data_IF_033052932235
#
_entry.id   IF_033052932235
#
_cell.length_a   1.000
_cell.length_b   1.000
_cell.length_c   1.000
_cell.angle_alpha   90.00
_cell.angle_beta   90.00
_cell.angle_gamma   90.00
#
_symmetry.space_group_name_H-M   'P 1'
#
loop_
_entity.id
_entity.type
_entity.pdbx_description
1 polymer ?
#
# COMPACT_ATOMS: atom_id res chain seq x y z
N UNK A 1 -54.50 41.54 -21.18
CA UNK A 1 -54.65 40.29 -20.40
C UNK A 1 -52.81 39.90 -20.43
N UNK A 2 -52.57 40.66 -19.21
CA UNK A 2 -51.14 40.64 -19.04
C UNK A 2 -50.11 39.81 -18.28
N UNK A 3 -49.50 38.88 -18.28
CA UNK A 3 -48.49 37.94 -17.70
C UNK A 3 -47.31 38.24 -17.76
N UNK A 4 -47.40 38.66 -16.82
CA UNK A 4 -45.69 39.16 -16.09
C UNK A 4 -44.44 37.80 -15.82
N UNK A 5 -43.46 37.63 -16.65
CA UNK A 5 -42.66 37.13 -16.40
C UNK A 5 -41.66 37.76 -15.46
N UNK A 6 -41.87 36.81 -14.12
CA UNK A 6 -41.13 37.19 -12.99
C UNK A 6 -39.99 36.53 -12.93
N UNK A 7 -38.31 36.97 -13.19
CA UNK A 7 -37.52 36.78 -12.92
C UNK A 7 -37.22 36.10 -11.59
N UNK A 8 -37.15 34.50 -11.37
CA UNK A 8 -36.61 34.07 -10.15
C UNK A 8 -35.09 34.19 -9.98
N UNK A 9 -35.04 34.93 -8.61
CA UNK A 9 -33.89 35.71 -7.88
C UNK A 9 -33.33 33.88 -7.30
N UNK A 10 -32.57 33.33 -7.60
CA UNK A 10 -31.89 32.55 -6.24
C UNK A 10 -30.53 33.44 -6.00
N UNK A 11 -30.95 33.43 -4.59
CA UNK A 11 -30.32 33.36 -3.83
C UNK A 11 -28.28 33.02 -4.01
N UNK A 12 -27.74 33.85 -4.02
CA UNK A 12 -25.99 33.41 -4.03
C UNK A 12 -25.79 32.78 -2.70
N UNK A 13 -25.69 31.82 -2.16
CA UNK A 13 -25.12 30.80 -1.01
C UNK A 13 -24.02 31.30 -0.99
N UNK A 14 -22.65 32.08 0.02
CA UNK A 14 -21.52 32.15 -0.05
C UNK A 14 -21.00 31.25 0.25
N UNK A 15 -20.56 30.32 0.18
CA UNK A 15 -19.67 29.26 0.74
C UNK A 15 -18.59 29.43 1.55
N UNK A 16 -18.51 29.53 2.94
CA UNK A 16 -17.27 29.92 3.71
C UNK A 16 -16.21 29.60 2.93
N UNK A 17 -15.01 30.59 3.01
CA UNK A 17 -13.63 29.73 2.46
C UNK A 17 -12.96 29.39 3.54
N UNK A 18 -13.40 28.05 3.36
CA UNK A 18 -12.46 27.09 4.55
C UNK A 18 -11.16 27.44 3.77
N UNK A 19 -10.12 27.88 4.35
CA UNK A 19 -8.59 27.69 4.14
C UNK A 19 -8.54 26.79 4.42
N UNK A 20 -7.63 25.53 3.08
CA UNK A 20 -7.02 24.70 2.81
C UNK A 20 -5.74 25.52 3.36
N UNK A 21 -5.13 24.93 4.55
CA UNK A 21 -3.46 25.68 4.48
C UNK A 21 -2.88 23.95 4.16
N UNK A 22 -1.49 24.93 3.39
CA UNK A 22 -1.11 23.91 2.76
C UNK A 22 0.18 23.54 3.53
N UNK A 23 -0.33 21.55 3.11
CA UNK A 23 0.35 20.83 3.65
C UNK A 23 2.01 20.81 3.96
N UNK A 24 2.55 21.07 5.01
CA UNK A 24 3.86 21.70 5.37
C UNK A 24 4.83 20.16 4.78
N UNK A 25 5.83 20.32 3.73
CA UNK A 25 6.32 19.08 3.57
C UNK A 25 7.35 19.05 5.17
N UNK A 26 7.00 17.87 5.32
CA UNK A 26 7.69 17.38 6.44
C UNK A 26 8.94 16.81 5.85
N UNK A 27 9.73 17.49 6.45
CA UNK A 27 11.58 17.47 6.00
C UNK A 27 12.17 15.86 6.13
N UNK A 28 12.08 15.32 4.95
CA UNK A 28 12.91 13.81 4.78
C UNK A 28 13.89 14.22 5.14
N UNK A 29 15.17 13.85 6.46
CA UNK A 29 15.59 13.93 7.06
C UNK A 29 16.57 12.68 6.27
N UNK A 30 17.17 12.86 5.21
CA UNK A 30 18.51 11.68 5.06
C UNK A 30 19.07 11.99 6.13
N UNK A 31 19.03 10.83 6.85
CA UNK A 31 20.26 10.20 7.77
C UNK A 31 21.21 10.01 6.79
N UNK A 32 22.19 10.30 6.53
CA UNK A 32 23.59 10.32 5.62
C UNK A 32 24.65 10.26 7.10
N UNK A 33 24.37 8.86 7.62
CA UNK A 33 25.55 8.92 8.83
C UNK A 33 26.97 8.45 7.53
N UNK A 34 27.89 9.76 7.94
CA UNK A 34 29.33 10.19 7.75
C UNK A 34 29.54 10.31 9.30
N UNK A 35 31.40 9.63 9.06
CA UNK A 35 31.98 9.65 10.57
C UNK A 35 32.58 11.23 10.96
N UNK A 36 31.91 11.20 12.17
CA UNK A 36 32.33 12.70 12.68
C UNK A 36 34.06 12.42 13.04
N UNK A 37 34.27 13.59 12.09
CA UNK A 37 36.15 14.33 12.69
C UNK A 37 36.31 15.35 12.76
N UNK A 38 36.62 15.64 14.18
CA UNK A 38 36.97 16.79 14.86
C UNK A 38 37.56 17.49 13.93
N UNK A 39 37.97 18.70 13.52
CA UNK A 39 39.73 19.44 13.13
C UNK A 39 39.11 20.46 13.67
N UNK A 40 39.78 21.29 14.65
CA UNK A 40 40.04 22.34 15.22
C UNK A 40 40.16 23.25 14.58
N UNK A 41 39.56 24.52 14.47
CA UNK A 41 40.49 25.75 13.68
C UNK A 41 41.21 25.97 14.28
N UNK A 42 42.42 26.37 13.67
CA UNK A 42 43.58 27.39 14.45
C UNK A 42 43.90 27.92 13.39
N UNK A 43 43.87 29.73 13.38
CA UNK A 43 44.03 30.56 12.85
C UNK A 43 45.68 30.80 13.06
N UNK A 44 46.52 31.02 12.45
CA UNK A 44 47.83 31.36 12.27
C UNK A 44 48.32 31.93 11.22
N UNK A 45 48.41 33.51 11.45
CA UNK A 45 48.96 34.43 10.73
C UNK A 45 50.39 33.49 10.12
N UNK A 46 50.48 33.89 8.53
CA UNK A 46 51.96 33.79 7.89
C UNK A 46 51.98 34.90 6.83
N UNK A 47 53.09 35.43 6.92
CA UNK A 47 53.88 36.51 6.01
C UNK A 47 53.37 35.43 4.40
N UNK A 48 53.42 37.08 3.33
CA UNK A 48 53.96 37.11 2.09
C UNK A 48 55.40 36.72 1.83
N UNK A 49 55.94 35.48 1.60
CA UNK A 49 56.85 34.93 0.67
C UNK A 49 56.11 34.39 -0.56
N UNK A 50 56.78 35.28 -1.53
CA UNK A 50 56.59 34.78 -2.52
C UNK A 50 57.89 33.57 -2.87
N UNK A 51 57.39 32.25 -2.79
CA UNK A 51 57.96 31.16 -3.72
C UNK A 51 57.05 30.44 -4.58
N UNK A 52 57.94 30.24 -5.84
CA UNK A 52 57.39 29.71 -7.27
C UNK A 52 57.36 28.26 -6.12
N UNK A 53 56.24 27.79 -5.87
CA UNK A 53 55.71 25.98 -5.32
C UNK A 53 55.46 25.41 -6.72
N UNK A 54 56.73 24.28 -7.11
CA UNK A 54 55.95 23.26 -8.02
C UNK A 54 54.62 23.10 -7.43
N UNK A 55 53.57 22.62 -8.64
CA UNK A 55 52.28 22.44 -8.00
C UNK A 55 52.52 20.72 -7.29
N UNK A 56 51.86 20.41 -6.24
CA UNK A 56 51.99 19.17 -5.53
C UNK A 56 51.23 18.28 -6.51
N UNK A 57 51.77 17.27 -6.32
CA UNK A 57 51.33 15.95 -7.37
C UNK A 57 49.91 15.51 -6.61
N UNK A 58 48.51 15.95 -7.32
CA UNK A 58 47.12 15.83 -6.80
C UNK A 58 47.44 14.03 -6.52
N UNK A 59 46.93 13.61 -5.49
CA UNK A 59 46.56 12.34 -5.03
C UNK A 59 45.24 11.43 -6.08
N UNK A 60 45.42 10.40 -6.31
CA UNK A 60 44.60 9.48 -7.12
C UNK A 60 42.73 9.88 -6.91
N UNK A 61 42.76 10.04 -5.13
CA UNK A 61 41.52 10.27 -4.90
C UNK A 61 40.72 11.69 -5.29
N UNK A 62 41.61 12.97 -5.35
CA UNK A 62 41.42 14.55 -5.82
C UNK A 62 41.39 13.99 -7.61
N UNK A 63 42.42 13.12 -8.29
CA UNK A 63 42.34 13.28 -9.66
C UNK A 63 40.79 12.31 -9.69
N UNK A 64 39.85 11.14 -9.01
CA UNK A 64 38.66 11.00 -9.41
C UNK A 64 37.79 12.33 -9.44
N UNK A 65 38.15 12.79 -7.63
CA UNK A 65 37.02 13.93 -7.66
C UNK A 65 36.68 14.91 -8.69
N UNK A 66 38.19 15.11 -9.05
CA UNK A 66 38.06 16.75 -10.06
C UNK A 66 37.62 16.06 -11.68
N UNK A 67 37.53 14.30 -11.90
CA UNK A 67 37.10 13.90 -12.74
C UNK A 67 35.66 14.13 -12.72
N UNK A 68 34.97 13.49 -11.85
CA UNK A 68 33.75 13.50 -11.10
C UNK A 68 32.79 14.65 -11.31
N UNK A 69 33.80 15.46 -10.96
CA UNK A 69 33.09 17.10 -10.78
C UNK A 69 33.05 17.73 -12.11
N UNK A 70 34.21 17.41 -13.16
CA UNK A 70 34.02 17.74 -14.25
C UNK A 70 32.60 17.47 -15.30
N UNK A 71 32.60 15.99 -15.29
CA UNK A 71 31.54 14.80 -15.66
C UNK A 71 30.03 15.54 -14.85
N UNK A 72 30.15 15.77 -13.68
CA UNK A 72 28.82 16.40 -13.42
C UNK A 72 28.83 18.07 -13.88
N UNK A 73 30.08 18.60 -14.17
CA UNK A 73 29.68 19.95 -14.35
C UNK A 73 29.24 20.09 -16.32
N UNK A 74 29.94 19.15 -17.06
CA UNK A 74 28.66 19.01 -18.24
C UNK A 74 27.15 18.92 -18.50
N UNK A 75 27.10 18.07 -17.32
CA UNK A 75 25.15 18.00 -17.42
C UNK A 75 25.03 18.79 -16.73
N UNK A 76 25.31 19.85 -16.11
CA UNK A 76 24.82 20.71 -15.64
C UNK A 76 24.60 21.71 -16.60
N UNK A 77 23.38 22.35 -16.20
CA UNK A 77 23.09 23.90 -17.16
C UNK A 77 24.59 24.59 -17.27
N UNK A 78 24.82 25.29 -17.98
CA UNK A 78 25.90 26.69 -18.54
C UNK A 78 25.86 27.17 -17.05
N UNK A 79 24.35 28.07 -17.16
CA UNK A 79 24.37 28.65 -16.11
C UNK A 79 23.95 28.22 -14.76
N UNK A 80 24.52 26.65 -14.52
CA UNK A 80 25.04 26.63 -13.21
C UNK A 80 26.35 25.71 -12.69
N UNK A 81 27.36 26.02 -14.06
CA UNK A 81 28.39 25.88 -13.98
C UNK A 81 29.52 26.77 -12.79
N UNK A 82 29.87 26.02 -11.77
CA UNK A 82 31.09 27.10 -11.04
C UNK A 82 32.23 27.53 -12.13
N UNK A 83 32.06 29.02 -11.65
CA UNK A 83 32.89 29.70 -12.15
C UNK A 83 32.62 30.75 -13.70
N UNK A 84 31.31 30.44 -14.42
CA UNK A 84 30.61 30.45 -15.34
C UNK A 84 29.06 31.60 -15.09
N UNK A 85 28.43 30.77 -13.95
CA UNK A 85 26.79 31.36 -13.54
C UNK A 85 26.67 31.05 -11.70
N UNK A 86 27.64 30.08 -11.29
CA UNK A 86 27.15 30.51 -9.72
C UNK A 86 28.35 31.02 -8.55
N UNK A 87 27.38 32.62 -8.74
CA UNK A 87 28.20 33.76 -8.02
C UNK A 87 28.69 33.33 -6.84
N UNK A 88 27.55 32.69 -5.66
CA UNK A 88 28.00 32.46 -4.10
C UNK A 88 28.33 31.23 -3.68
N UNK A 89 29.16 31.62 -3.07
CA UNK A 89 29.55 29.95 -2.22
C UNK A 89 28.70 30.09 -1.06
N UNK A 90 27.56 30.85 -0.68
CA UNK A 90 26.56 30.48 0.20
C UNK A 90 25.72 29.41 -0.42
N UNK A 91 25.37 27.91 0.03
CA UNK A 91 24.71 27.20 0.03
C UNK A 91 23.50 27.93 -0.08
N UNK A 92 22.92 28.69 0.85
CA UNK A 92 21.57 29.30 1.02
C UNK A 92 21.13 30.19 -0.53
N UNK A 93 22.26 30.95 -1.17
CA UNK A 93 22.18 31.52 -2.57
C UNK A 93 22.64 31.08 -3.38
N UNK A 94 23.43 30.01 -3.30
CA UNK A 94 23.68 28.85 -4.46
C UNK A 94 21.85 27.94 -5.02
N UNK A 95 21.54 27.69 -3.46
CA UNK A 95 20.12 27.04 -3.96
C UNK A 95 18.94 28.06 -4.63
N UNK A 96 19.22 29.34 -4.42
CA UNK A 96 18.29 30.48 -5.41
C UNK A 96 18.36 30.44 -6.32
N UNK A 97 19.65 30.59 -7.34
CA UNK A 97 20.08 30.73 -7.99
C UNK A 97 19.82 29.13 -8.99
N UNK A 98 19.94 28.22 -8.74
CA UNK A 98 19.82 27.01 -9.04
C UNK A 98 17.65 27.25 -9.53
N UNK A 99 17.05 27.61 -8.43
CA UNK A 99 15.30 27.36 -8.58
C UNK A 99 15.29 29.17 -10.03
N UNK A 100 16.35 29.87 -9.97
CA UNK A 100 16.10 30.86 -10.74
C UNK A 100 16.46 30.44 -12.29
N UNK A 101 17.07 29.45 -12.32
CA UNK A 101 18.05 29.27 -13.61
C UNK A 101 16.52 27.61 -14.14
N UNK A 102 15.98 27.00 -13.23
CA UNK A 102 14.99 26.31 -13.38
C UNK A 102 13.76 27.39 -14.07
N UNK A 103 13.13 27.91 -13.17
CA UNK A 103 12.18 28.90 -13.58
C UNK A 103 12.01 29.38 -15.21
N UNK A 104 13.54 29.95 -14.76
CA UNK A 104 14.03 30.36 -16.70
C UNK A 104 13.46 29.41 -17.89
N UNK A 105 14.35 28.10 -17.52
CA UNK A 105 13.76 27.21 -18.67
C UNK A 105 12.50 26.52 -19.06
N UNK A 106 11.92 26.55 -17.70
CA UNK A 106 10.33 26.02 -17.33
C UNK A 106 9.62 26.94 -18.50
N UNK A 107 9.88 28.43 -18.34
CA UNK A 107 9.27 29.35 -18.85
C UNK A 107 9.13 29.21 -20.42
N UNK A 108 10.60 29.39 -20.82
CA UNK A 108 11.22 29.08 -22.35
C UNK A 108 10.44 28.00 -22.75
N UNK A 109 10.57 26.58 -21.88
CA UNK A 109 9.66 25.19 -22.79
C UNK A 109 8.41 25.91 -22.43
N UNK A 110 7.66 26.23 -21.59
CA UNK A 110 6.36 26.71 -22.11
C UNK A 110 5.84 27.37 -23.25
N UNK A 111 6.87 28.50 -23.14
CA UNK A 111 7.12 29.20 -24.58
C UNK A 111 7.10 28.74 -26.12
N UNK A 112 7.61 27.44 -25.74
CA UNK A 112 8.25 26.76 -27.15
C UNK A 112 7.27 26.18 -27.41
N UNK A 113 6.24 25.90 -26.27
CA UNK A 113 5.33 24.90 -26.50
C UNK A 113 5.93 23.33 -26.24
N UNK A 114 6.92 23.07 -25.67
CA UNK A 114 7.82 21.95 -25.50
C UNK A 114 6.24 21.16 -24.99
N UNK A 115 5.73 21.29 -23.64
CA UNK A 115 5.27 20.40 -23.25
C UNK A 115 3.52 20.23 -23.65
N UNK A 116 3.52 20.37 -24.79
CA UNK A 116 2.27 20.23 -25.68
C UNK A 116 2.58 18.85 -26.56
N UNK A 117 3.71 18.31 -26.77
CA UNK A 117 3.86 17.28 -27.61
C UNK A 117 4.19 16.33 -26.93
N UNK A 118 3.93 16.04 -25.23
CA UNK A 118 4.27 15.10 -24.52
C UNK A 118 3.35 13.92 -24.88
N UNK A 119 4.43 12.61 -24.90
CA UNK A 119 3.40 11.43 -25.31
C UNK A 119 2.24 11.72 -23.49
N UNK A 120 0.88 11.06 -24.33
CA UNK A 120 0.12 11.56 -23.08
C UNK A 120 -0.68 12.39 -22.60
N UNK A 121 -0.27 13.29 -23.13
CA UNK A 121 -0.56 14.66 -22.91
C UNK A 121 -2.28 14.74 -23.33
N UNK A 122 -3.19 14.65 -22.23
CA UNK A 122 -4.72 15.19 -22.17
C UNK A 122 -5.29 13.36 -21.81
N UNK A 123 -4.34 12.12 -21.87
CA UNK A 123 -5.11 10.78 -21.41
C UNK A 123 -5.15 10.96 -19.98
N UNK A 124 -6.19 10.14 -19.58
CA UNK A 124 -6.25 9.96 -18.03
C UNK A 124 -5.03 9.41 -17.60
N UNK A 125 -4.28 9.84 -16.69
CA UNK A 125 -3.25 8.84 -16.06
C UNK A 125 -3.59 7.97 -15.43
N UNK A 126 -3.43 6.44 -15.78
CA UNK A 126 -3.77 4.86 -15.33
C UNK A 126 -3.00 5.21 -14.05
N UNK A 127 -3.30 5.93 -12.80
CA UNK A 127 -3.15 5.25 -11.54
C UNK A 127 -3.06 3.69 -11.50
N UNK A 128 -2.03 2.75 -11.68
CA UNK A 128 -1.81 1.40 -11.50
C UNK A 128 -1.94 0.95 -9.93
N UNK A 129 -2.49 1.19 -9.38
CA UNK A 129 -2.66 0.94 -7.91
C UNK A 129 -2.92 0.97 -6.66
N UNK A 130 -3.52 0.28 -5.64
CA UNK A 130 -4.31 0.73 -4.80
C UNK A 130 -3.88 2.02 -3.94
N UNK A 131 -4.28 3.09 -3.99
CA UNK A 131 -4.14 4.29 -3.19
C UNK A 131 -4.02 4.09 -1.32
N UNK A 132 -4.86 3.10 -1.01
CA UNK A 132 -4.88 3.05 -0.14
C UNK A 132 -4.19 1.62 0.26
N UNK A 133 -3.25 1.20 -0.17
CA UNK A 133 -2.33 0.39 0.36
C UNK A 133 -1.23 0.62 0.13
N UNK A 134 0.09 -0.12 1.22
CA UNK A 134 1.51 0.35 1.00
C UNK A 134 2.25 -0.03 -0.04
N UNK A 135 2.92 0.39 -0.99
CA UNK A 135 3.41 0.59 -1.92
C UNK A 135 4.11 -0.66 -2.58
N UNK A 136 4.84 -1.26 -1.07
CA UNK A 136 5.74 -3.02 -1.45
C UNK A 136 4.52 -3.26 -1.29
N UNK A 137 2.99 -3.71 -0.31
CA UNK A 137 2.20 -4.56 -0.20
C UNK A 137 1.48 -4.78 -1.88
N UNK A 138 0.98 -3.33 -2.42
CA UNK A 138 0.67 -3.36 -3.76
C UNK A 138 1.45 -3.70 -4.82
N UNK A 139 2.57 -3.86 -4.55
CA UNK A 139 4.00 -4.43 -5.66
C UNK A 139 3.47 -6.00 -5.75
N UNK A 140 3.83 -6.48 -4.20
CA UNK A 140 3.41 -7.85 -3.95
C UNK A 140 2.15 -8.50 -4.83
N UNK A 141 1.19 -7.90 -4.39
CA UNK A 141 -0.49 -7.74 -4.77
C UNK A 141 -0.49 -8.23 -6.54
N UNK A 142 0.60 -6.70 -6.98
CA UNK A 142 0.01 -7.00 -8.13
C UNK A 142 1.32 -7.96 -8.99
N UNK A 143 2.65 -8.69 -8.61
CA UNK A 143 3.32 -9.95 -9.07
C UNK A 143 2.44 -10.85 -8.84
N UNK A 144 1.14 -11.30 -7.85
CA UNK A 144 0.87 -12.57 -7.57
C UNK A 144 -0.66 -12.19 -8.86
N UNK A 145 -1.28 -10.97 -8.92
CA UNK A 145 -1.98 -11.01 -9.58
C UNK A 145 -1.77 -11.30 -11.02
N UNK A 146 -0.64 -10.62 -11.33
CA UNK A 146 0.08 -11.14 -12.68
C UNK A 146 -0.11 -12.66 -13.44
N UNK A 147 0.92 -13.40 -12.37
CA UNK A 147 0.66 -14.65 -12.40
C UNK A 147 -0.88 -15.44 -12.48
N UNK A 148 -1.58 -15.16 -11.78
CA UNK A 148 -2.90 -15.42 -11.75
C UNK A 148 -2.84 -15.87 -10.17
N UNK A 149 -2.38 -15.89 -9.40
CA UNK A 149 -2.57 -16.32 -8.14
C UNK A 149 -2.93 -15.60 -7.28
N UNK A 150 -3.57 -15.45 -5.92
CA UNK A 150 -4.64 -14.56 -5.03
C UNK A 150 -3.55 -14.78 -3.99
N UNK A 151 -3.86 -13.74 -2.88
CA UNK A 151 -3.39 -13.23 -1.40
C UNK A 151 -3.83 -14.84 -0.62
N UNK A 152 -2.42 -14.70 0.07
CA UNK A 152 -2.76 -15.64 0.78
C UNK A 152 -4.06 -15.63 1.78
N UNK A 153 -4.17 -14.57 2.18
CA UNK A 153 -5.96 -14.86 3.10
C UNK A 153 -7.27 -14.70 2.31
N UNK A 154 -7.03 -14.95 0.67
CA UNK A 154 -7.93 -14.82 0.13
C UNK A 154 -8.16 -16.20 -0.41
N UNK A 155 -6.88 -17.20 -0.64
CA UNK A 155 -6.96 -18.66 -0.98
C UNK A 155 -7.30 -19.51 0.37
N UNK A 156 -6.82 -18.51 1.75
CA UNK A 156 -7.25 -19.16 2.84
C UNK A 156 -8.82 -18.97 2.96
N UNK A 157 -9.30 -17.92 2.80
CA UNK A 157 -11.04 -17.67 2.84
C UNK A 157 -11.88 -18.83 1.74
N UNK A 158 -11.08 -18.91 0.83
CA UNK A 158 -11.53 -20.01 -0.44
C UNK A 158 -11.95 -21.80 0.65
N UNK A 159 -10.64 -21.69 1.49
CA UNK A 159 -10.24 -23.08 1.59
C UNK A 159 -11.01 -22.62 2.71
N UNK A 160 -11.46 -22.41 3.93
CA UNK A 160 -12.20 -22.37 4.97
C UNK A 160 -13.81 -22.38 4.55
N UNK A 161 -14.20 -22.12 3.47
CA UNK A 161 -15.88 -21.95 3.06
C UNK A 161 -15.88 -23.19 2.25
N UNK A 162 -14.74 -24.07 1.69
CA UNK A 162 -14.60 -25.01 1.18
C UNK A 162 -14.99 -26.56 2.35
N UNK A 163 -14.39 -26.85 3.29
CA UNK A 163 -14.23 -27.35 5.00
C UNK A 163 -15.15 -27.12 5.06
N UNK A 164 -15.71 -26.01 5.69
CA UNK A 164 -17.28 -25.92 6.10
C UNK A 164 -18.17 -26.48 5.47
N UNK A 165 -17.92 -26.54 4.06
CA UNK A 165 -19.16 -27.09 3.06
C UNK A 165 -19.05 -28.55 3.52
N UNK A 166 -18.19 -29.16 3.33
CA UNK A 166 -17.92 -30.23 2.73
C UNK A 166 -18.33 -30.67 4.69
N UNK A 167 -17.62 -30.45 5.56
CA UNK A 167 -18.22 -30.57 6.93
C UNK A 167 -19.73 -30.71 7.23
N UNK A 168 -20.26 -29.63 6.51
CA UNK A 168 -22.12 -29.66 6.95
C UNK A 168 -22.62 -30.73 6.30
N UNK A 169 -22.00 -31.20 5.02
CA UNK A 169 -22.52 -32.24 4.19
C UNK A 169 -22.63 -33.54 5.00
N UNK A 170 -21.23 -33.42 5.46
CA UNK A 170 -20.84 -35.29 5.93
C UNK A 170 -21.75 -35.26 7.44
N UNK A 171 -22.21 -33.58 8.64
CA UNK A 171 -22.89 -33.60 9.14
C UNK A 171 -24.08 -34.38 9.18
N UNK A 172 -24.53 -33.34 8.12
CA UNK A 172 -26.13 -33.83 7.58
C UNK A 172 -26.64 -35.15 7.15
N UNK A 173 -25.69 -35.53 6.46
CA UNK A 173 -25.42 -37.24 5.90
C UNK A 173 -25.56 -38.07 7.29
N UNK A 174 -24.30 -38.08 8.18
CA UNK A 174 -24.49 -38.42 9.41
C UNK A 174 -25.50 -38.88 10.32
N UNK A 175 -26.41 -37.42 9.76
CA UNK A 175 -27.18 -36.88 10.99
C UNK A 175 -28.76 -37.76 10.03
N UNK A 176 -28.97 -37.88 8.80
CA UNK A 176 -30.28 -38.51 8.36
C UNK A 176 -29.85 -40.01 8.50
N UNK A 177 -28.51 -40.74 8.46
CA UNK A 177 -28.50 -41.81 8.67
C UNK A 177 -28.48 -42.69 10.34
N UNK A 178 -28.76 -41.78 11.35
CA UNK A 178 -28.88 -41.85 12.48
C UNK A 178 -30.80 -41.61 12.58
N UNK A 179 -31.11 -41.00 11.65
CA UNK A 179 -32.44 -41.16 11.71
C UNK A 179 -33.71 -42.42 11.20
N UNK A 180 -32.94 -43.21 10.33
CA UNK A 180 -32.88 -43.84 9.47
C UNK A 180 -32.97 -45.19 10.16
N UNK A 181 -32.01 -44.75 10.63
CA UNK A 181 -31.93 -46.26 12.15
C UNK A 181 -32.82 -45.74 13.31
N UNK A 182 -33.28 -44.94 13.17
CA UNK A 182 -34.08 -44.73 14.34
C UNK A 182 -36.06 -44.75 13.96
N UNK A 183 -35.82 -45.23 12.68
CA UNK A 183 -36.78 -44.88 12.26
C UNK A 183 -37.25 -47.15 11.67
N UNK A 184 -36.33 -47.71 11.34
CA UNK A 184 -36.03 -48.72 10.94
C UNK A 184 -36.03 -49.97 11.53
N UNK A 185 -35.67 -49.67 12.98
CA UNK A 185 -35.57 -50.50 14.37
C UNK A 185 -33.99 -51.34 14.10
N UNK A 186 -33.30 -51.13 13.12
CA UNK A 186 -31.71 -51.82 12.81
C UNK A 186 -30.77 -51.58 13.45
N UNK A 187 -29.86 -52.46 14.62
CA UNK A 187 -28.58 -52.26 14.95
C UNK A 187 -27.63 -51.55 14.03
N UNK A 188 -27.66 -50.86 14.62
CA UNK A 188 -25.93 -49.87 13.64
C UNK A 188 -24.62 -50.72 14.18
N UNK A 189 -23.77 -51.12 13.47
CA UNK A 189 -22.13 -51.58 13.62
C UNK A 189 -21.71 -49.86 14.98
N UNK A 190 -21.20 -50.39 15.48
CA UNK A 190 -20.78 -49.62 17.01
C UNK A 190 -19.93 -48.16 16.35
N UNK A 191 -19.10 -48.29 15.07
CA UNK A 191 -18.48 -47.07 14.72
C UNK A 191 -19.24 -46.47 13.82
N UNK A 192 -20.37 -46.64 13.67
CA UNK A 192 -21.31 -45.89 12.61
C UNK A 192 -22.27 -45.22 13.51
N UNK A 193 -22.51 -45.47 14.96
CA UNK A 193 -23.33 -44.44 15.89
C UNK A 193 -23.19 -43.08 16.05
N UNK A 194 -24.18 -42.41 15.67
CA UNK A 194 -23.72 -41.00 15.81
C UNK A 194 -23.09 -40.46 16.79
N UNK A 195 -22.80 -41.00 18.26
CA UNK A 195 -22.21 -40.69 19.42
C UNK A 195 -20.87 -40.72 19.15
N UNK A 196 -20.32 -41.84 18.23
CA UNK A 196 -18.76 -42.09 17.82
C UNK A 196 -18.43 -41.23 16.66
N UNK A 197 -18.91 -40.37 15.98
CA UNK A 197 -18.90 -39.73 15.10
C UNK A 197 -18.39 -38.00 15.24
N UNK A 198 -19.14 -37.92 16.50
CA UNK A 198 -18.92 -36.78 17.34
C UNK A 198 -17.53 -36.14 17.48
N UNK A 199 -16.61 -36.92 18.07
CA UNK A 199 -15.33 -36.29 18.38
C UNK A 199 -14.59 -36.31 17.32
N UNK A 200 -15.13 -36.67 15.88
CA UNK A 200 -14.40 -36.59 14.66
C UNK A 200 -14.59 -35.45 14.30
N UNK A 201 -16.30 -35.27 14.11
CA UNK A 201 -16.41 -33.94 13.63
C UNK A 201 -16.03 -32.53 14.62
N UNK A 202 -16.19 -33.11 16.00
CA UNK A 202 -15.28 -32.01 16.57
C UNK A 202 -13.94 -31.64 16.10
N UNK A 203 -12.91 -32.62 16.51
CA UNK A 203 -11.51 -32.53 15.43
C UNK A 203 -11.63 -32.06 14.05
N UNK A 204 -12.66 -32.16 13.75
CA UNK A 204 -12.90 -31.33 12.05
C UNK A 204 -12.66 -30.06 12.46
N UNK A 205 -13.32 -29.58 13.35
CA UNK A 205 -13.81 -28.10 13.28
C UNK A 205 -13.03 -27.54 13.90
N UNK A 206 -12.17 -28.15 14.97
CA UNK A 206 -11.56 -27.35 15.54
C UNK A 206 -10.26 -26.96 15.03
N UNK A 207 -9.47 -27.97 13.61
CA UNK A 207 -8.87 -27.50 12.42
C UNK A 207 -9.55 -26.60 11.40
N UNK A 208 -10.32 -26.35 11.25
CA UNK A 208 -11.47 -25.06 10.54
C UNK A 208 -11.16 -23.78 11.45
N UNK A 209 -11.36 -23.96 12.96
CA UNK A 209 -11.26 -23.36 13.58
C UNK A 209 -10.04 -22.26 13.78
N UNK A 210 -8.61 -23.28 13.75
CA UNK A 210 -7.89 -22.63 13.65
C UNK A 210 -7.33 -22.29 12.60
N UNK A 211 -8.36 -22.03 11.41
CA UNK A 211 -7.67 -21.78 10.19
C UNK A 211 -8.52 -20.59 10.16
N UNK A 212 -9.59 -20.39 10.52
CA UNK A 212 -10.42 -19.15 10.87
C UNK A 212 -9.93 -18.12 11.67
N UNK A 213 -9.15 -18.87 12.78
CA UNK A 213 -8.15 -18.19 13.70
C UNK A 213 -6.93 -17.53 12.69
N UNK A 214 -6.14 -17.80 12.33
CA UNK A 214 -5.32 -17.94 11.37
C UNK A 214 -5.87 -16.46 10.35
N UNK A 215 -6.57 -16.93 9.98
CA UNK A 215 -7.63 -15.77 9.02
C UNK A 215 -7.71 -14.48 9.95
N UNK A 216 -8.34 -14.26 11.13
CA UNK A 216 -8.51 -13.05 11.57
C UNK A 216 -7.65 -12.26 11.79
N UNK A 217 -6.29 -12.77 12.20
CA UNK A 217 -5.57 -11.94 12.16
C UNK A 217 -4.09 -11.28 11.07
N UNK A 218 -4.84 -12.55 9.52
CA UNK A 218 -4.37 -11.57 8.34
C UNK A 218 -5.20 -10.64 8.12
N UNK A 219 -6.65 -10.15 8.18
CA UNK A 219 -7.50 -9.05 8.07
C UNK A 219 -7.85 -8.17 8.65
N UNK A 220 -7.92 -7.46 8.56
CA UNK A 220 -8.71 -5.91 9.16
C UNK A 220 -9.78 -6.19 9.71
N UNK A 221 -10.45 -5.32 10.83
CA UNK A 221 -11.41 -5.46 11.09
C UNK A 221 -12.78 -4.94 10.36
N UNK A 222 -13.62 -5.87 10.52
CA UNK A 222 -14.68 -5.84 10.00
C UNK A 222 -15.33 -7.01 7.87
N UNK A 223 -14.07 -8.09 7.95
CA UNK A 223 -14.09 -8.97 7.17
C UNK A 223 -13.67 -10.12 8.13
N UNK A 224 -13.67 -10.18 9.56
CA UNK A 224 -13.40 -11.67 10.23
C UNK A 224 -14.36 -12.42 9.81
N UNK A 225 -14.67 -13.69 10.63
CA UNK A 225 -14.81 -14.26 10.64
C UNK A 225 -15.45 -15.09 11.90
N UNK A 226 -16.73 -15.56 12.20
CA UNK A 226 -16.83 -16.24 13.87
C UNK A 226 -16.66 -17.52 13.63
N UNK A 227 -16.08 -18.20 14.79
CA UNK A 227 -15.75 -19.37 15.26
C UNK A 227 -16.83 -20.00 15.69
N UNK A 228 -17.23 -21.33 14.94
CA UNK A 228 -17.92 -22.18 14.93
C UNK A 228 -17.87 -23.40 15.92
N UNK A 229 -19.21 -23.82 16.13
CA UNK A 229 -19.07 -24.69 17.70
C UNK A 229 -20.25 -25.58 17.29
N UNK A 230 -19.79 -27.04 17.59
CA UNK A 230 -20.74 -28.21 17.21
C UNK A 230 -21.65 -28.17 17.92
N UNK A 231 -22.01 -28.22 18.42
CA UNK A 231 -23.61 -27.30 19.45
C UNK A 231 -24.80 -26.75 18.56
N UNK A 232 -24.07 -25.90 18.25
CA UNK A 232 -24.91 -24.86 17.36
C UNK A 232 -25.27 -25.39 16.16
N UNK A 233 -24.58 -26.04 15.59
CA UNK A 233 -24.78 -26.51 14.14
C UNK A 233 -25.62 -27.74 14.43
N UNK A 234 -25.61 -28.29 15.50
CA UNK A 234 -26.95 -29.23 15.77
C UNK A 234 -28.06 -28.88 16.25
N UNK A 235 -27.99 -27.93 16.91
CA UNK A 235 -28.98 -27.22 16.88
C UNK A 235 -29.92 -26.51 15.66
N UNK A 236 -29.19 -25.97 14.90
CA UNK A 236 -29.36 -25.67 13.57
C UNK A 236 -30.20 -27.04 12.89
N UNK A 237 -29.78 -28.27 12.97
CA UNK A 237 -29.99 -29.42 12.26
C UNK A 237 -31.47 -29.74 12.85
N UNK A 238 -31.31 -30.03 14.21
CA UNK A 238 -33.25 -30.10 14.76
C UNK A 238 -34.31 -29.20 14.72
N UNK A 239 -33.07 -27.49 14.52
CA UNK A 239 -33.95 -26.29 14.38
C UNK A 239 -34.97 -26.41 12.99
N UNK A 240 -34.27 -27.09 11.49
CA UNK A 240 -34.99 -27.32 10.42
C UNK A 240 -35.57 -28.77 10.43
N UNK A 241 -35.12 -29.78 11.07
CA UNK A 241 -36.28 -30.67 11.20
C UNK A 241 -37.99 -30.29 11.97
N UNK A 242 -37.96 -29.56 12.85
CA UNK A 242 -38.99 -29.25 13.19
C UNK A 242 -39.95 -28.26 12.28
N UNK A 243 -39.06 -27.54 11.44
CA UNK A 243 -39.35 -26.84 10.47
C UNK A 243 -40.35 -27.38 8.97
N UNK A 244 -39.39 -28.93 8.62
CA UNK A 244 -39.63 -29.89 7.94
C UNK A 244 -40.96 -30.12 8.02
N UNK A 245 -41.24 -30.90 9.31
CA UNK A 245 -42.46 -31.60 9.91
C UNK A 245 -43.64 -30.47 9.82
N UNK A 246 -43.54 -29.33 10.32
CA UNK A 246 -44.59 -28.61 10.30
C UNK A 246 -45.04 -27.85 8.89
N UNK A 247 -44.15 -28.13 7.86
CA UNK A 247 -44.32 -27.93 6.38
C UNK A 247 -44.67 -29.01 5.55
N UNK A 248 -44.96 -30.27 6.10
CA UNK A 248 -45.65 -31.60 5.43
C UNK A 248 -47.28 -31.44 5.38
N UNK A 249 -48.08 -31.69 4.65
CA UNK A 249 -49.54 -31.25 4.42
C UNK A 249 -49.92 -32.87 5.32
#
# INVERSE_FOLDING_TARGET
MTKSLSRLQFPLLRASRSTFEPIRPRCVQYLSSFPEGDASVNSVDAEKSKKCSVPAKKTLAERILTVYEKIAQRKTPPELRRGDGLRSTDPTRVEIEIINVAEQRISQSILRGEFEKLPGKGKPIKIEGNPHADPVEDLAYRILAKNGFAPEWVELNKEIRLKIRRWRKALELAWQKKLESDSCGVAQPEDLKWESLLPKFDSELREINQKIFRYNLLVPFGRQLMCYKLEREIKILQTSEKQNEMSAP
#
